data_IF_782099478451
#
_entry.id   IF_782099478451
#
_cell.length_a   1.000
_cell.length_b   1.000
_cell.length_c   1.000
_cell.angle_alpha   90.00
_cell.angle_beta   90.00
_cell.angle_gamma   90.00
#
_symmetry.space_group_name_H-M   'P 1'
#
loop_
_entity.id
_entity.type
_entity.pdbx_description
1 polymer ?
#
# COMPACT_ATOMS: atom_id res chain seq x y z
N UNK A 1 3.78 10.49 25.55
CA UNK A 1 3.55 10.60 23.77
C UNK A 1 3.31 9.54 22.74
N UNK A 2 2.19 9.68 22.02
CA UNK A 2 2.12 8.60 20.69
C UNK A 2 2.71 8.79 19.72
N UNK A 3 3.72 8.09 19.37
CA UNK A 3 4.14 8.15 18.38
C UNK A 3 4.04 7.70 16.51
N UNK A 4 3.24 8.46 16.14
CA UNK A 4 2.87 8.18 14.82
C UNK A 4 3.49 7.96 13.59
N UNK A 5 3.97 6.89 12.94
CA UNK A 5 4.34 6.52 11.50
C UNK A 5 3.45 6.69 10.47
N UNK A 6 3.40 8.32 10.11
CA UNK A 6 2.36 8.72 8.69
C UNK A 6 3.55 7.47 7.51
N UNK A 7 2.56 7.17 7.01
CA UNK A 7 3.55 6.60 5.59
C UNK A 7 2.52 6.72 4.14
N UNK A 8 2.61 7.38 3.58
CA UNK A 8 2.58 8.39 2.94
C UNK A 8 0.85 8.54 2.11
N UNK A 9 0.73 10.03 1.74
CA UNK A 9 -0.62 10.87 1.74
C UNK A 9 -0.75 10.64 -0.11
N UNK A 10 -1.79 10.12 -0.45
CA UNK A 10 -2.54 10.75 -1.33
C UNK A 10 -3.51 11.52 -1.44
N UNK A 11 -3.91 12.55 -1.12
CA UNK A 11 -4.82 13.86 -0.44
C UNK A 11 -5.50 13.74 -2.30
N UNK A 12 -7.04 13.87 -1.81
CA UNK A 12 -7.67 14.34 -2.39
C UNK A 12 -7.09 15.70 -3.20
N UNK A 13 -7.38 16.67 -4.63
CA UNK A 13 -7.18 17.85 -4.41
C UNK A 13 -8.17 18.42 -3.74
N UNK A 14 -7.23 19.61 -2.83
CA UNK A 14 -8.83 20.23 -2.18
C UNK A 14 -8.95 21.07 -3.64
N UNK A 15 -10.17 21.92 -3.58
CA UNK A 15 -10.60 22.89 -4.66
C UNK A 15 -9.74 23.99 -4.77
N UNK A 16 -9.73 24.45 -6.18
CA UNK A 16 -8.46 25.92 -6.26
C UNK A 16 -8.92 27.05 -6.10
N UNK A 17 -9.95 27.46 -5.32
CA UNK A 17 -10.41 27.99 -4.03
C UNK A 17 -10.43 27.95 -3.24
N UNK A 18 -9.69 28.33 -1.76
CA UNK A 18 -9.91 28.02 -0.35
C UNK A 18 -8.53 28.41 0.04
N UNK A 19 -8.68 29.79 1.32
CA UNK A 19 -7.37 30.42 1.80
C UNK A 19 -7.44 29.95 2.76
N UNK A 20 -5.90 28.94 2.47
CA UNK A 20 -5.43 28.74 4.58
C UNK A 20 -4.86 30.07 5.19
N UNK A 21 -5.22 30.11 6.66
CA UNK A 21 -4.50 30.54 7.76
C UNK A 21 -3.44 29.48 7.99
N UNK A 22 -2.08 30.65 7.88
CA UNK A 22 -0.67 29.55 8.50
C UNK A 22 -1.04 30.64 10.08
N UNK A 23 -1.10 29.54 10.78
CA UNK A 23 -0.43 29.96 12.33
C UNK A 23 1.05 29.50 12.46
N UNK A 24 1.89 29.98 12.74
CA UNK A 24 3.72 30.14 12.49
C UNK A 24 3.86 29.27 14.15
N UNK A 25 5.05 28.63 14.10
CA UNK A 25 6.26 28.70 15.09
C UNK A 25 6.70 28.03 14.59
N UNK A 26 7.70 29.25 13.76
CA UNK A 26 9.34 29.17 14.45
C UNK A 26 10.58 28.28 15.00
N UNK A 27 11.36 27.71 13.72
CA UNK A 27 12.62 27.87 14.09
C UNK A 27 13.22 27.37 12.85
N UNK A 28 14.53 28.43 12.16
CA UNK A 28 15.26 28.37 11.30
C UNK A 28 16.28 27.14 11.56
N UNK A 29 16.74 26.65 10.32
CA UNK A 29 18.28 26.68 9.81
C UNK A 29 18.10 26.33 8.44
N UNK A 30 18.98 26.91 7.43
CA UNK A 30 19.17 26.76 6.21
C UNK A 30 20.43 25.72 6.04
N UNK A 31 20.15 24.32 5.29
CA UNK A 31 21.71 24.43 5.44
C UNK A 31 21.47 23.30 3.29
N UNK A 32 22.19 24.04 2.46
CA UNK A 32 22.23 23.56 1.41
C UNK A 32 23.68 22.79 1.85
N UNK A 33 23.30 21.55 1.04
CA UNK A 33 24.69 20.74 1.04
C UNK A 33 24.69 19.71 -0.33
N UNK A 34 24.65 20.24 -1.45
CA UNK A 34 25.30 19.35 -2.77
C UNK A 34 26.58 18.17 -2.10
N UNK A 35 26.22 17.22 -2.17
CA UNK A 35 27.59 16.28 -2.14
C UNK A 35 27.45 15.32 -2.73
N UNK A 36 28.31 15.28 -4.20
CA UNK A 36 28.70 14.58 -4.77
C UNK A 36 29.05 13.16 -4.49
N UNK A 37 29.14 12.65 -4.83
CA UNK A 37 29.81 10.75 -4.57
C UNK A 37 29.29 9.71 -4.80
N UNK A 38 29.88 9.35 -5.90
CA UNK A 38 29.75 7.27 -5.99
C UNK A 38 30.10 6.70 -5.03
N UNK A 39 29.72 5.22 -4.86
CA UNK A 39 30.22 4.71 -4.14
C UNK A 39 29.11 4.22 -3.10
N UNK A 40 28.17 3.08 -3.65
CA UNK A 40 28.25 1.70 -2.98
C UNK A 40 26.87 0.99 -3.25
N UNK A 41 26.93 0.78 -5.13
CA UNK A 41 26.43 -0.60 -5.07
C UNK A 41 27.23 -1.83 -5.43
N UNK A 42 27.02 -2.25 -4.14
CA UNK A 42 26.70 -3.50 -3.83
C UNK A 42 26.17 -3.92 -2.65
N UNK A 43 25.06 -4.77 -2.55
CA UNK A 43 24.29 -5.46 -1.73
C UNK A 43 23.05 -5.65 -2.39
N UNK A 44 22.42 -5.99 -3.22
CA UNK A 44 21.36 -6.37 -3.11
C UNK A 44 21.30 -8.14 -4.29
N UNK A 45 21.31 -8.71 -3.40
CA UNK A 45 21.69 -10.36 -3.85
C UNK A 45 21.67 -11.08 -2.50
N UNK A 46 20.34 -11.25 -1.55
CA UNK A 46 20.09 -12.29 -1.52
C UNK A 46 18.72 -12.35 -0.85
N UNK A 47 17.03 -11.87 -1.23
CA UNK A 47 16.13 -11.77 -0.52
C UNK A 47 14.88 -12.89 -1.36
N UNK A 48 15.64 -13.69 -1.97
CA UNK A 48 15.19 -15.30 -2.44
C UNK A 48 14.61 -16.38 -1.70
N UNK A 49 15.17 -16.18 -0.48
CA UNK A 49 15.15 -17.71 0.33
C UNK A 49 14.21 -17.32 1.31
N UNK A 50 13.41 -16.40 1.62
CA UNK A 50 12.88 -16.60 2.94
C UNK A 50 10.89 -17.09 2.29
N UNK A 51 10.84 -17.41 0.22
CA UNK A 51 10.10 -17.90 0.25
C UNK A 51 10.51 -19.70 0.63
N UNK A 52 9.97 -19.81 1.94
CA UNK A 52 10.49 -21.28 2.45
C UNK A 52 9.47 -21.82 2.55
N UNK A 53 9.48 -23.02 2.25
CA UNK A 53 8.61 -24.20 1.51
C UNK A 53 7.36 -24.48 2.85
N UNK A 54 6.92 -23.92 2.94
CA UNK A 54 5.31 -23.87 3.03
C UNK A 54 3.97 -24.34 1.45
N UNK A 55 4.07 -25.63 1.53
CA UNK A 55 3.27 -26.02 0.41
C UNK A 55 2.18 -24.86 0.42
N UNK A 56 1.91 -23.69 -0.38
CA UNK A 56 0.65 -23.39 -0.78
C UNK A 56 -0.16 -24.60 -1.21
N UNK A 57 -1.19 -24.47 -0.57
CA UNK A 57 -2.43 -25.59 -0.25
C UNK A 57 -2.82 -25.56 -2.13
N UNK A 58 -2.60 -26.27 -2.84
CA UNK A 58 -2.31 -26.78 -3.91
C UNK A 58 -4.27 -26.78 -4.25
N UNK A 59 -4.22 -25.44 -5.40
CA UNK A 59 -5.64 -25.31 -6.00
C UNK A 59 -6.50 -25.06 -4.53
N UNK A 60 -6.77 -23.63 -3.97
CA UNK A 60 -8.29 -23.67 -3.50
C UNK A 60 -9.05 -22.82 -4.84
N UNK A 61 -10.18 -23.77 -4.73
CA UNK A 61 -11.34 -23.74 -5.63
C UNK A 61 -12.14 -22.50 -5.08
N UNK A 62 -13.29 -22.65 -5.45
CA UNK A 62 -14.34 -21.96 -4.63
C UNK A 62 -14.02 -21.72 -3.43
N UNK A 63 -13.25 -21.97 -2.49
CA UNK A 63 -13.08 -22.24 -1.15
C UNK A 63 -12.08 -20.54 -1.17
N UNK A 64 -11.18 -20.51 -1.96
CA UNK A 64 -10.29 -19.41 -2.05
C UNK A 64 -10.61 -17.87 -1.60
N UNK A 65 -12.17 -17.99 -2.51
CA UNK A 65 -12.81 -16.39 -2.94
C UNK A 65 -13.24 -16.26 -1.51
N UNK A 66 -13.69 -17.32 -0.86
CA UNK A 66 -13.98 -17.51 0.39
C UNK A 66 -13.56 -17.09 1.76
N UNK A 67 -12.28 -17.77 1.90
CA UNK A 67 -10.88 -17.74 2.69
C UNK A 67 -10.65 -15.80 2.68
N UNK A 68 -10.16 -15.46 1.35
CA UNK A 68 -9.81 -14.25 1.39
C UNK A 68 -10.73 -13.00 1.83
N UNK A 69 -12.46 -13.37 1.20
CA UNK A 69 -13.04 -12.44 1.17
C UNK A 69 -13.32 -12.38 3.00
N UNK A 70 -13.11 -13.37 3.73
CA UNK A 70 -13.33 -13.38 5.45
C UNK A 70 -12.28 -12.49 6.08
N UNK A 71 -11.01 -12.67 5.11
CA UNK A 71 -9.96 -11.95 5.72
C UNK A 71 -9.79 -10.53 5.35
N UNK A 72 -10.57 -10.34 4.55
CA UNK A 72 -11.21 -9.08 4.25
C UNK A 72 -11.51 -8.36 5.27
N UNK A 73 -12.71 -8.95 4.73
CA UNK A 73 -14.27 -8.48 6.23
C UNK A 73 -13.96 -8.51 7.60
N UNK A 74 -12.90 -9.48 7.87
CA UNK A 74 -12.56 -9.45 9.60
C UNK A 74 -11.50 -8.47 9.36
N UNK A 75 -10.65 -8.22 8.40
CA UNK A 75 -10.13 -6.87 9.14
C UNK A 75 -10.56 -5.56 9.04
N UNK A 76 -11.72 -5.39 7.78
CA UNK A 76 -12.77 -3.91 8.22
C UNK A 76 -13.02 -3.75 9.16
N UNK A 77 -12.93 -2.41 9.92
CA UNK A 77 -13.94 -2.08 10.75
C UNK A 77 -14.84 -1.15 10.35
N UNK A 78 -16.05 -1.41 10.52
CA UNK A 78 -17.48 -0.82 9.94
C UNK A 78 -17.58 0.54 10.89
N UNK A 79 -17.76 1.53 10.17
CA UNK A 79 -18.10 2.56 11.21
C UNK A 79 -19.94 3.21 10.78
N UNK A 80 -20.50 4.38 11.55
CA UNK A 80 -21.66 5.03 11.17
C UNK A 80 -21.44 5.20 9.87
N UNK A 81 -22.25 5.66 8.89
CA UNK A 81 -21.89 6.41 7.46
C UNK A 81 -20.89 5.78 6.49
N UNK A 82 -20.25 4.70 6.93
CA UNK A 82 -19.90 3.91 5.40
C UNK A 82 -20.58 3.61 4.74
N UNK A 83 -19.99 3.73 3.52
CA UNK A 83 -20.62 3.44 2.03
C UNK A 83 -21.31 1.94 2.03
N UNK A 84 -22.33 1.38 1.60
CA UNK A 84 -22.57 0.54 1.56
C UNK A 84 -22.66 -0.33 0.47
N UNK A 85 -21.56 0.17 -0.13
CA UNK A 85 -20.80 -0.47 -1.36
C UNK A 85 -19.34 -1.27 -0.81
N UNK A 86 -18.82 -1.11 0.16
CA UNK A 86 -17.43 -1.25 0.63
C UNK A 86 -17.33 -2.81 1.06
N UNK A 87 -18.66 -3.36 1.50
CA UNK A 87 -18.42 -4.92 1.82
C UNK A 87 -18.53 -5.73 0.18
N UNK A 88 -19.52 -5.13 -0.83
CA UNK A 88 -19.86 -5.83 -2.03
C UNK A 88 -18.42 -5.43 -3.03
N UNK A 89 -17.88 -4.76 -2.98
CA UNK A 89 -16.54 -4.18 -3.36
C UNK A 89 -15.30 -5.42 -2.62
N UNK A 90 -15.28 -5.41 -1.48
CA UNK A 90 -14.60 -6.62 -0.73
C UNK A 90 -14.77 -7.29 -1.30
N UNK A 91 -16.03 -8.16 -1.40
CA UNK A 91 -16.17 -8.80 -2.30
C UNK A 91 -15.40 -9.19 -3.82
N UNK A 92 -15.75 -8.83 -4.09
CA UNK A 92 -15.39 -8.47 -6.19
C UNK A 92 -13.61 -8.17 -6.00
N UNK A 93 -12.81 -7.68 -5.12
CA UNK A 93 -11.25 -7.40 -4.93
C UNK A 93 -10.78 -9.08 -4.47
N UNK A 94 -11.75 -9.53 -3.51
CA UNK A 94 -11.61 -10.95 -2.90
C UNK A 94 -11.44 -12.00 -4.10
N UNK A 95 -12.09 -12.06 -5.34
CA UNK A 95 -12.34 -12.50 -6.71
C UNK A 95 -11.47 -12.24 -7.19
N UNK A 96 -10.36 -11.24 -7.39
CA UNK A 96 -9.39 -10.65 -8.23
C UNK A 96 -8.25 -10.97 -7.44
N UNK A 97 -8.24 -11.23 -6.00
CA UNK A 97 -6.63 -11.19 -5.67
C UNK A 97 -6.59 -13.18 -5.72
N UNK A 98 -7.83 -13.86 -5.57
CA UNK A 98 -7.92 -15.51 -5.29
C UNK A 98 -7.02 -15.52 -7.10
N UNK A 99 -7.41 -15.15 -8.15
CA UNK A 99 -6.43 -15.52 -9.54
C UNK A 99 -4.97 -15.44 -9.45
N UNK A 100 -4.42 -14.78 -8.62
CA UNK A 100 -3.07 -14.59 -8.35
C UNK A 100 -2.43 -14.62 -6.80
N UNK A 101 -1.54 -16.57 -7.18
CA UNK A 101 -0.73 -16.51 -5.83
C UNK A 101 -0.02 -15.94 -5.15
N UNK A 102 0.65 -14.88 -6.19
CA UNK A 102 1.48 -13.70 -5.23
C UNK A 102 0.53 -12.87 -4.47
N UNK A 103 -0.75 -12.62 -4.56
CA UNK A 103 -1.89 -12.33 -3.90
C UNK A 103 -1.87 -12.67 -2.42
N UNK A 104 -2.71 -13.84 -3.09
CA UNK A 104 -2.84 -14.99 -2.16
C UNK A 104 -1.54 -15.28 -1.06
N UNK A 105 -0.80 -15.14 -1.46
CA UNK A 105 1.01 -15.36 -0.94
C UNK A 105 0.82 -13.93 0.27
N UNK A 106 0.94 -13.09 0.40
CA UNK A 106 0.65 -11.42 0.65
C UNK A 106 -0.28 -11.69 1.65
N UNK A 107 -1.37 -11.76 1.63
CA UNK A 107 -2.86 -12.09 2.22
C UNK A 107 -2.40 -12.79 3.38
N UNK A 108 -2.20 -13.69 2.83
CA UNK A 108 -1.66 -14.93 4.13
C UNK A 108 -1.15 -14.99 4.89
N UNK A 109 0.23 -14.26 4.42
CA UNK A 109 1.28 -14.27 5.30
C UNK A 109 0.77 -12.72 6.51
N UNK A 110 0.00 -12.34 6.39
CA UNK A 110 -0.38 -10.92 7.07
C UNK A 110 -1.41 -11.26 8.18
N UNK A 111 -2.11 -12.75 8.23
CA UNK A 111 -2.55 -13.25 9.01
C UNK A 111 -2.89 -12.94 10.37
N UNK A 112 -1.07 -13.47 10.58
CA UNK A 112 -0.51 -13.57 12.39
C UNK A 112 -0.40 -11.67 12.57
N UNK A 113 -0.52 -9.83 11.65
CA UNK A 113 0.10 -9.26 12.06
C UNK A 113 -1.21 -8.55 12.39
N UNK A 114 -1.23 -7.78 13.96
CA UNK A 114 -2.33 -6.85 13.98
C UNK A 114 -2.53 -5.54 13.19
N UNK A 115 -3.43 -6.10 11.80
CA UNK A 115 -3.84 -4.70 10.96
C UNK A 115 -5.22 -4.56 10.82
N UNK A 116 -5.52 -3.61 10.66
CA UNK A 116 -7.42 -3.56 10.23
C UNK A 116 -7.24 -2.64 8.36
N UNK A 117 -8.90 -1.99 8.32
CA UNK A 117 -9.26 -0.88 7.27
C UNK A 117 -10.20 -0.45 7.85
N UNK A 118 -9.80 1.08 7.11
CA UNK A 118 -11.05 1.40 7.63
C UNK A 118 -11.76 2.58 6.55
N UNK A 119 -13.01 2.49 6.31
CA UNK A 119 -13.01 3.90 4.97
C UNK A 119 -12.26 5.11 5.47
N UNK A 120 -12.64 6.11 4.03
CA UNK A 120 -11.66 7.07 4.34
C UNK A 120 -11.70 7.70 2.75
N UNK A 121 -12.65 8.95 2.60
CA UNK A 121 -13.06 9.03 1.17
C UNK A 121 -12.11 9.88 0.70
N UNK A 122 -11.15 10.18 1.79
CA UNK A 122 -10.32 11.54 1.71
C UNK A 122 -8.48 11.11 0.52
N UNK A 123 -8.66 9.49 0.98
CA UNK A 123 -7.02 8.95 1.11
C UNK A 123 -7.14 7.62 1.01
N UNK A 124 -6.06 7.16 0.01
CA UNK A 124 -5.09 5.80 0.45
C UNK A 124 -3.93 5.81 1.50
N UNK A 125 -3.53 5.19 2.59
CA UNK A 125 -2.84 5.25 3.30
C UNK A 125 -2.75 4.56 4.21
N UNK A 126 -1.62 4.08 4.36
CA UNK A 126 -1.19 2.72 5.78
C UNK A 126 -0.93 3.51 6.44
N UNK A 127 -1.45 3.58 7.99
CA UNK A 127 -1.26 4.01 9.16
C UNK A 127 -0.69 3.20 10.87
N UNK A 128 0.72 3.34 10.68
CA UNK A 128 1.55 2.04 11.73
C UNK A 128 1.65 3.19 13.10
N UNK A 129 0.82 2.40 14.34
CA UNK A 129 1.58 3.18 15.90
C UNK A 129 2.06 2.07 16.82
N UNK A 130 3.07 2.87 17.46
CA UNK A 130 4.14 1.96 18.03
C UNK A 130 4.98 2.46 18.61
N UNK A 131 5.52 2.10 20.04
CA UNK A 131 6.55 2.35 21.17
C UNK A 131 7.70 1.16 20.93
N UNK A 132 8.70 1.72 21.77
CA UNK A 132 10.07 1.46 21.48
C UNK A 132 10.50 0.88 20.61
N UNK A 133 10.53 1.22 19.30
CA UNK A 133 10.65 0.12 18.45
C UNK A 133 9.79 -0.98 18.09
N UNK A 134 8.78 -0.77 18.38
CA UNK A 134 7.40 -1.72 17.95
C UNK A 134 6.54 -2.01 17.20
N UNK A 135 5.76 -2.14 16.20
CA UNK A 135 4.23 -1.97 15.63
C UNK A 135 3.54 -2.46 16.27
N UNK A 136 2.81 -1.81 16.90
CA UNK A 136 1.55 -2.15 17.99
C UNK A 136 0.22 -2.66 17.06
N UNK A 137 -0.13 -1.28 16.36
CA UNK A 137 -1.27 -1.35 15.00
C UNK A 137 -1.36 -0.70 14.27
N UNK A 138 -1.40 -1.43 12.36
CA UNK A 138 -1.76 -0.72 11.37
C UNK A 138 -2.71 -0.75 10.84
N UNK A 139 -3.09 0.27 10.27
CA UNK A 139 -4.55 1.15 9.83
C UNK A 139 -4.52 1.31 8.29
N UNK A 140 -5.14 0.48 7.34
CA UNK A 140 -5.37 1.08 6.16
C UNK A 140 -6.36 1.76 6.02
N UNK A 141 -6.23 2.93 5.85
CA UNK A 141 -7.39 3.80 5.23
C UNK A 141 -7.56 4.02 3.39
N UNK A 142 -8.68 3.81 3.43
CA UNK A 142 -9.05 3.78 2.01
C UNK A 142 -10.28 3.86 1.96
N UNK A 143 -10.72 4.01 0.21
CA UNK A 143 -12.36 4.14 -0.43
C UNK A 143 -11.77 2.97 -1.26
N UNK A 144 -12.98 2.20 -1.56
CA UNK A 144 -13.05 0.41 -2.70
C UNK A 144 -13.39 1.74 -3.69
N UNK A 145 -13.64 2.59 -3.92
CA UNK A 145 -13.86 3.41 -5.14
C UNK A 145 -13.23 4.28 -5.76
N UNK A 146 -12.22 4.46 -5.00
CA UNK A 146 -10.99 5.74 -4.77
C UNK A 146 -9.86 4.95 -5.57
N UNK A 147 -9.46 5.34 -7.06
CA UNK A 147 -8.26 4.60 -8.20
C UNK A 147 -7.16 6.12 -7.83
N UNK A 148 -6.25 5.63 -8.51
CA UNK A 148 -5.01 6.25 -8.24
C UNK A 148 -4.47 6.74 -9.44
N UNK A 149 -4.19 7.97 -10.51
CA UNK A 149 -3.83 8.24 -10.93
C UNK A 149 -2.57 8.75 -11.17
N UNK A 150 -1.20 8.73 -12.19
CA UNK A 150 -0.04 8.99 -11.82
C UNK A 150 0.36 9.60 -13.21
N UNK A 151 1.34 10.69 -13.37
CA UNK A 151 2.05 11.28 -14.42
C UNK A 151 2.35 10.42 -14.89
N UNK A 152 2.44 10.43 -16.49
CA UNK A 152 3.46 9.60 -17.75
C UNK A 152 4.78 9.56 -17.14
N UNK A 153 5.58 10.90 -16.57
CA UNK A 153 6.71 10.71 -16.31
C UNK A 153 6.99 9.70 -15.55
N UNK A 154 5.83 9.29 -14.29
CA UNK A 154 5.74 8.46 -13.00
C UNK A 154 5.89 7.22 -13.44
N UNK A 155 5.42 6.71 -14.67
CA UNK A 155 4.80 5.14 -14.98
C UNK A 155 5.50 5.03 -16.41
N UNK A 156 5.72 3.84 -16.72
CA UNK A 156 5.90 3.25 -17.82
C UNK A 156 5.07 2.60 -18.46
N UNK A 157 3.57 2.17 -17.98
CA UNK A 157 2.72 1.53 -18.08
C UNK A 157 1.13 1.55 -17.47
N UNK A 158 0.09 1.87 -18.42
CA UNK A 158 -1.04 2.21 -18.12
C UNK A 158 -1.05 3.28 -16.21
N UNK A 159 -0.84 4.17 -15.91
CA UNK A 159 -0.84 5.00 -15.20
C UNK A 159 -1.52 4.96 -13.95
N UNK A 160 -2.95 4.22 -14.68
CA UNK A 160 -4.14 4.44 -13.79
C UNK A 160 -4.28 3.09 -12.78
N UNK A 161 -4.32 3.27 -11.54
CA UNK A 161 -4.07 2.35 -10.82
C UNK A 161 -5.78 1.99 -10.28
N UNK A 162 -6.48 0.93 -10.11
CA UNK A 162 -8.11 0.36 -9.49
C UNK A 162 -7.40 0.44 -8.18
N UNK A 163 -8.33 0.42 -7.60
CA UNK A 163 -8.66 0.64 -6.40
C UNK A 163 -8.21 -0.78 -5.46
N UNK A 164 -8.27 -1.53 -6.68
CA UNK A 164 -7.77 -3.12 -5.64
C UNK A 164 -6.12 -3.15 -6.01
N UNK A 165 -6.23 -2.86 -6.72
CA UNK A 165 -4.76 -2.76 -7.13
C UNK A 165 -3.96 -1.80 -6.10
N UNK A 166 -4.34 -1.01 -5.92
CA UNK A 166 -3.66 0.46 -4.68
C UNK A 166 -4.05 -0.35 -3.14
N UNK A 167 -4.92 -1.06 -3.25
CA UNK A 167 -5.30 -2.45 -1.47
C UNK A 167 -3.91 -2.87 -1.54
N UNK A 168 -3.81 -3.94 -2.68
CA UNK A 168 -2.38 -4.43 -2.55
C UNK A 168 -1.13 -3.71 -2.43
N UNK A 169 -1.07 -2.33 -2.55
CA UNK A 169 -0.08 -1.66 -2.77
C UNK A 169 0.07 -1.28 -0.91
N UNK A 170 -0.78 -0.92 -0.65
CA UNK A 170 -0.91 -0.98 1.22
C UNK A 170 -0.64 -1.91 1.52
N UNK A 171 -1.27 -3.57 1.76
CA UNK A 171 -0.54 -4.07 1.97
C UNK A 171 0.70 -4.88 1.38
N UNK A 172 1.73 -4.28 0.69
CA UNK A 172 2.73 -4.25 1.10
C UNK A 172 3.61 -3.36 1.83
N UNK A 173 2.58 -2.42 2.43
CA UNK A 173 3.45 -1.80 3.74
C UNK A 173 3.45 -2.30 4.64
N UNK A 174 2.09 -3.19 4.75
CA UNK A 174 1.99 -4.02 5.88
C UNK A 174 2.98 -5.19 5.85
N UNK A 175 3.23 -5.80 4.95
CA UNK A 175 4.29 -6.79 4.72
C UNK A 175 5.69 -6.38 5.15
N UNK A 176 5.88 -5.19 4.92
CA UNK A 176 7.32 -4.63 5.53
C UNK A 176 7.07 -4.56 7.14
N UNK A 177 6.24 -3.57 7.06
CA UNK A 177 5.73 -3.35 8.76
C UNK A 177 5.98 -4.25 10.11
N UNK A 178 5.23 -5.40 9.33
CA UNK A 178 4.78 -6.72 10.46
C UNK A 178 6.16 -7.67 10.10
N UNK A 179 7.30 -7.30 9.69
CA UNK A 179 8.01 -8.34 9.13
C UNK A 179 9.24 -7.98 10.79
N UNK A 180 9.68 -8.90 11.20
CA UNK A 180 10.67 -9.22 12.54
C UNK A 180 11.72 -7.82 12.25
N UNK A 181 11.76 -6.83 11.94
CA UNK A 181 12.27 -5.63 11.62
C UNK A 181 12.83 -5.03 12.81
N UNK A 182 14.32 -5.24 12.73
CA UNK A 182 15.15 -4.78 13.93
C UNK A 182 15.11 -2.96 13.94
N UNK A 183 15.39 -2.60 15.05
CA UNK A 183 15.06 -1.51 16.12
C UNK A 183 15.12 -0.14 15.07
N UNK A 184 16.38 -0.50 14.52
CA UNK A 184 17.47 0.21 13.48
C UNK A 184 17.06 0.39 12.07
N UNK A 185 15.84 -0.72 11.92
CA UNK A 185 14.73 -0.44 10.81
C UNK A 185 13.97 0.59 10.56
N UNK A 186 12.93 0.15 11.70
CA UNK A 186 11.92 0.44 12.43
C UNK A 186 12.70 2.23 12.32
N UNK A 187 13.86 2.58 13.08
CA UNK A 187 14.02 4.24 12.99
C UNK A 187 14.19 4.49 11.32
N UNK A 188 15.01 3.63 10.55
CA UNK A 188 15.18 4.22 9.34
C UNK A 188 13.84 4.35 8.84
N UNK A 189 12.97 3.52 8.54
CA UNK A 189 11.37 3.92 8.01
C UNK A 189 10.61 4.75 8.31
N UNK A 190 11.05 5.15 9.81
CA UNK A 190 10.52 6.51 10.48
C UNK A 190 11.38 7.76 10.13
N UNK A 191 12.53 7.78 10.01
CA UNK A 191 13.82 8.94 9.66
C UNK A 191 13.66 8.80 7.85
N UNK A 192 13.36 8.11 7.13
CA UNK A 192 13.51 7.89 5.42
C UNK A 192 12.02 7.32 5.19
N UNK A 193 10.76 7.95 5.09
CA UNK A 193 9.49 7.68 4.28
C UNK A 193 9.65 7.37 2.65
N UNK A 194 10.94 8.50 2.54
CA UNK A 194 10.76 7.63 0.79
C UNK A 194 11.66 6.82 0.47
N UNK A 195 12.81 5.93 1.46
CA UNK A 195 13.81 4.99 1.21
C UNK A 195 12.37 3.94 1.46
N UNK A 196 11.52 3.97 2.18
CA UNK A 196 10.66 3.11 2.25
C UNK A 196 9.85 2.74 1.35
N UNK A 197 8.78 3.52 1.03
CA UNK A 197 8.24 3.89 -0.60
C UNK A 197 8.95 3.50 -1.75
N UNK A 198 9.98 3.47 -2.27
CA UNK A 198 10.63 3.15 -2.63
C UNK A 198 11.06 1.40 -3.06
N UNK A 199 11.02 1.04 -1.22
CA UNK A 199 10.88 -0.64 -0.96
C UNK A 199 9.66 -1.17 -1.57
N UNK A 200 8.56 -0.28 -1.27
CA UNK A 200 7.28 -0.74 -2.06
C UNK A 200 7.22 -1.05 -3.28
N UNK A 201 8.09 0.36 -3.92
CA UNK A 201 7.47 0.24 -5.09
C UNK A 201 8.64 -0.92 -6.03
N UNK A 202 9.01 -1.34 -5.57
CA UNK A 202 9.87 -2.19 -6.30
C UNK A 202 9.66 -3.61 -5.88
N UNK A 203 8.67 -3.62 -4.72
CA UNK A 203 7.81 -4.91 -4.18
C UNK A 203 6.67 -4.81 -5.07
N UNK A 204 5.82 -3.82 -5.52
CA UNK A 204 4.63 -3.54 -6.31
C UNK A 204 5.04 -3.91 -7.64
N UNK A 205 5.96 -3.32 -8.02
CA UNK A 205 6.76 -3.46 -9.46
C UNK A 205 6.54 -5.06 -9.95
N UNK A 206 7.16 -6.11 -8.87
CA UNK A 206 7.87 -7.45 -8.70
C UNK A 206 6.51 -8.48 -9.04
N UNK A 207 5.29 -8.12 -8.16
CA UNK A 207 3.73 -8.21 -8.16
C UNK A 207 3.30 -7.74 -9.10
N UNK A 208 3.21 -6.84 -9.77
CA UNK A 208 2.35 -6.64 -10.82
C UNK A 208 2.49 -7.57 -11.91
N UNK A 209 4.21 -7.03 -12.23
CA UNK A 209 5.16 -7.94 -13.73
C UNK A 209 4.69 -9.37 -13.13
N UNK A 210 4.07 -9.82 -11.93
CA UNK A 210 3.86 -11.32 -12.30
C UNK A 210 2.33 -11.61 -12.78
N UNK A 211 1.61 -10.76 -11.97
CA UNK A 211 0.16 -10.65 -12.15
C UNK A 211 -0.13 -10.75 -14.16
N UNK A 212 0.51 -9.48 -14.60
CA UNK A 212 0.68 -9.07 -15.49
C UNK A 212 0.92 -10.25 -16.53
N UNK A 213 1.87 -10.91 -16.22
CA UNK A 213 2.62 -12.08 -17.00
C UNK A 213 1.09 -13.17 -17.07
N UNK A 214 0.71 -13.30 -15.85
CA UNK A 214 -0.61 -14.30 -15.75
C UNK A 214 -1.86 -14.15 -16.66
N UNK A 215 -2.08 -12.75 -16.81
CA UNK A 215 -2.72 -12.51 -17.13
C UNK A 215 -3.72 -11.11 -18.57
N UNK A 216 -2.18 -10.99 -19.16
CA UNK A 216 -2.32 -10.60 -20.02
C UNK A 216 -2.18 -8.89 -19.77
N UNK A 217 -2.68 -8.78 -18.61
CA UNK A 217 -3.53 -7.29 -17.99
C UNK A 217 -2.42 -6.22 -18.33
N UNK A 218 -2.13 -5.11 -18.71
CA UNK A 218 -1.14 -4.16 -18.36
C UNK A 218 -1.53 -3.27 -16.47
N UNK A 219 -0.55 -3.70 -15.36
CA UNK A 219 -0.66 -2.82 -14.84
C UNK A 219 0.39 -1.95 -14.34
N UNK A 220 0.01 -1.04 -13.76
CA UNK A 220 1.18 0.72 -13.37
C UNK A 220 2.81 -0.19 -12.99
N UNK A 221 3.39 0.48 -13.66
CA UNK A 221 5.06 -0.03 -12.99
C UNK A 221 5.43 1.62 -13.05
N UNK A 222 5.21 1.98 -11.68
CA UNK A 222 5.58 3.21 -11.20
C UNK A 222 7.24 3.31 -11.11
N UNK A 223 7.63 4.12 -10.84
CA UNK A 223 8.60 4.74 -10.14
C UNK A 223 9.20 5.82 -9.54
N UNK A 224 7.62 6.74 -9.05
CA UNK A 224 7.32 7.52 -8.29
C UNK A 224 6.49 7.43 -7.14
N UNK A 225 6.24 7.93 -6.18
CA UNK A 225 5.02 7.67 -5.18
C UNK A 225 4.31 8.56 -5.50
N UNK A 226 4.10 9.50 -6.09
CA UNK A 226 2.76 10.63 -6.44
C UNK A 226 2.03 9.99 -7.60
N UNK A 227 0.78 10.56 -7.18
CA UNK A 227 -0.61 10.33 -7.64
C UNK A 227 -1.59 11.51 -6.80
N UNK A 228 -2.79 10.91 -7.98
CA UNK A 228 -3.64 11.97 -7.24
C UNK A 228 -5.15 10.45 -7.26
N UNK A 229 -6.00 11.14 -6.26
CA UNK A 229 -7.25 9.73 -6.21
C UNK A 229 -7.97 10.48 -7.41
N UNK A 230 -8.83 9.45 -7.60
CA UNK A 230 -10.06 9.71 -8.56
C UNK A 230 -10.89 8.75 -8.22
N UNK A 231 -11.98 9.15 -8.17
CA UNK A 231 -13.25 8.41 -8.13
C UNK A 231 -13.47 7.01 -9.57
N UNK A 232 -14.37 5.79 -9.28
CA UNK A 232 -14.46 4.88 -10.19
C UNK A 232 -15.49 4.34 -9.61
N UNK A 233 -16.70 4.19 -10.55
CA UNK A 233 -17.57 3.03 -10.18
C UNK A 233 -17.56 1.55 -9.60
N UNK A 234 -16.09 0.78 -9.57
CA UNK A 234 -16.06 -0.35 -9.14
C UNK A 234 -14.67 -0.45 -8.56
N UNK A 235 -14.15 -1.46 -8.02
CA UNK A 235 -12.86 -1.74 -7.61
C UNK A 235 -12.39 -2.11 -8.35
N UNK A 236 -12.29 -2.49 -9.29
CA UNK A 236 -11.20 -3.17 -10.77
C UNK A 236 -11.35 -2.20 -11.63
N UNK A 237 -12.16 -0.81 -12.20
CA UNK A 237 -12.51 0.01 -12.55
C UNK A 237 -10.88 1.05 -12.41
N UNK A 238 -10.60 1.15 -13.80
CA UNK A 238 -9.07 2.04 -14.27
C UNK A 238 -9.78 3.39 -14.75
N UNK A 239 -11.23 3.66 -15.22
CA UNK A 239 -11.55 4.39 -15.34
C UNK A 239 -13.02 4.78 -14.88
N UNK A 240 -13.70 6.39 -14.92
CA UNK A 240 -14.86 6.53 -14.47
C UNK A 240 -16.35 5.64 -15.42
#
# INVERSE_FOLDING_TARGET
>A
MEDKLKVWLLQKPVSPYGCYFFAVAVLSISFLLCISGEVLARQVIQSSDLVGRGELPAQIGTGGNNYIYRLLKARYRPQVGDPKYVESDLREMSRYYSRYPEAVAILTGLTAAEWTMQYDSSRWSTLAKGKNRAIDSITIKFDSRAGVKMSSLHCSQDCSVSPADALLHELLHIQILSGNLAADEINALRNNPGAHELKVIAMERKLYAQMNRRDGRRRPQRNHPSGYLFAVKCPLCTVL
#
